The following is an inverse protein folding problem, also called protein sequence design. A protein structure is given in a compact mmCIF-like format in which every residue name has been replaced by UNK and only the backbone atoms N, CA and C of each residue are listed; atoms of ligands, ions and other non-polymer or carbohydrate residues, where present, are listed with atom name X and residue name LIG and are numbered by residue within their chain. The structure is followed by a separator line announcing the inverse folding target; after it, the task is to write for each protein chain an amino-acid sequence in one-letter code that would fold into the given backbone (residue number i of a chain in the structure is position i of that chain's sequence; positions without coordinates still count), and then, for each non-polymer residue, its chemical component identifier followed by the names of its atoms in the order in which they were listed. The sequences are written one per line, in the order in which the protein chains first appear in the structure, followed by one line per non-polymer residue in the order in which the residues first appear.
data_IF_043438729728
#
_entry.id   IF_043438729728
#
_cell.length_a   1.000
_cell.length_b   1.000
_cell.length_c   1.000
_cell.angle_alpha   90.00
_cell.angle_beta   90.00
_cell.angle_gamma   90.00
#
_symmetry.space_group_name_H-M   'P 1'
#
loop_
_entity.id
_entity.type
_entity.pdbx_description
1 polymer ?
#
# COMPACT_ATOMS: atom_id res chain seq x y z
N UNK A 1 -12.29 2.61 2.50
CA UNK A 1 -11.65 3.40 1.55
C UNK A 1 -11.43 2.50 0.45
N UNK A 2 -11.27 2.64 -0.81
CA UNK A 2 -10.23 1.85 -1.60
C UNK A 2 -9.32 2.42 -2.09
N UNK A 3 -8.08 2.03 -2.09
CA UNK A 3 -7.20 2.86 -2.67
C UNK A 3 -6.10 1.87 -3.83
N UNK A 4 -5.93 2.33 -5.13
CA UNK A 4 -4.79 1.71 -5.68
C UNK A 4 -3.52 1.82 -5.08
N UNK A 5 -2.85 0.99 -4.98
CA UNK A 5 -1.05 1.21 -4.67
C UNK A 5 -0.46 0.34 -5.59
N UNK A 6 1.16 0.64 -6.04
CA UNK A 6 1.85 0.12 -6.58
C UNK A 6 2.48 -0.94 -6.15
N UNK A 7 2.51 -2.00 -6.42
CA UNK A 7 3.13 -3.58 -6.01
C UNK A 7 4.46 -3.85 -6.33
N UNK A 8 5.75 -4.03 -6.24
CA UNK A 8 7.11 -4.42 -6.51
C UNK A 8 6.67 -5.79 -5.85
N UNK A 9 6.64 -6.82 -7.10
CA UNK A 9 6.68 -8.16 -7.07
C UNK A 9 7.56 -9.01 -7.81
N UNK A 10 8.43 -9.91 -7.42
CA UNK A 10 9.10 -10.73 -8.10
C UNK A 10 8.14 -12.01 -8.95
N UNK A 11 9.22 -12.92 -9.37
CA UNK A 11 8.29 -13.45 -10.53
C UNK A 11 6.91 -14.49 -9.48
N UNK A 12 7.99 -15.19 -8.95
CA UNK A 12 6.93 -16.01 -7.65
C UNK A 12 5.70 -15.28 -7.05
N UNK A 13 5.76 -13.85 -6.43
CA UNK A 13 5.08 -12.72 -5.99
C UNK A 13 3.82 -13.01 -6.95
N UNK A 14 4.46 -12.42 -8.49
CA UNK A 14 3.03 -12.13 -9.51
C UNK A 14 2.70 -13.70 -9.63
N UNK A 15 2.69 -14.45 -9.82
CA UNK A 15 2.46 -15.61 -10.63
C UNK A 15 1.05 -15.79 -9.41
N UNK A 16 1.56 -15.64 -8.04
CA UNK A 16 0.81 -16.32 -6.87
C UNK A 16 -0.34 -15.02 -7.20
N UNK A 17 -0.09 -14.27 -6.84
CA UNK A 17 -1.18 -12.76 -7.45
C UNK A 17 -1.97 -12.90 -8.24
N UNK A 18 -1.20 -13.41 -9.48
CA UNK A 18 -2.55 -13.60 -10.70
C UNK A 18 -3.02 -14.46 -10.51
N UNK A 19 -2.55 -15.35 -9.89
CA UNK A 19 -4.16 -16.66 -9.60
C UNK A 19 -4.93 -16.64 -8.49
N UNK A 20 -4.60 -15.97 -7.84
CA UNK A 20 -5.22 -15.67 -6.59
C UNK A 20 -6.40 -14.36 -6.95
N UNK A 21 -6.58 -13.77 -8.17
CA UNK A 21 -7.11 -12.66 -8.34
C UNK A 21 -7.70 -13.10 -10.07
N UNK A 22 -7.56 -14.23 -10.29
CA UNK A 22 -8.20 -14.91 -11.73
C UNK A 22 -7.54 -13.65 -12.73
N UNK A 23 -6.68 -13.53 -12.84
CA UNK A 23 -6.52 -12.12 -14.22
C UNK A 23 -5.73 -13.20 -14.90
N UNK A 24 -6.94 -13.10 -16.27
CA UNK A 24 -6.39 -13.49 -17.92
C UNK A 24 -5.85 -12.94 -18.38
N UNK A 25 -5.38 -12.77 -19.56
CA UNK A 25 -5.11 -12.17 -20.79
C UNK A 25 -3.89 -10.85 -20.77
N UNK A 26 -3.32 -10.79 -19.78
CA UNK A 26 -2.07 -9.83 -19.13
C UNK A 26 -1.02 -10.15 -19.20
N UNK A 27 -0.19 -8.79 -19.50
CA UNK A 27 1.05 -8.73 -20.44
C UNK A 27 1.84 -8.19 -18.84
N UNK A 28 3.12 -8.79 -18.16
CA UNK A 28 3.19 -7.85 -17.29
C UNK A 28 4.80 -7.58 -17.81
N UNK A 29 5.80 -6.78 -17.41
CA UNK A 29 6.93 -6.22 -18.31
C UNK A 29 7.89 -6.02 -17.04
N UNK A 30 8.85 -6.51 -16.52
CA UNK A 30 9.53 -6.45 -15.89
C UNK A 30 10.79 -5.33 -15.93
N UNK A 31 11.22 -4.54 -14.50
CA UNK A 31 12.26 -3.73 -14.80
C UNK A 31 13.62 -3.68 -15.71
N UNK A 32 13.93 -5.11 -16.09
CA UNK A 32 14.60 -5.39 -16.86
C UNK A 32 14.34 -5.83 -18.56
N UNK A 33 13.20 -5.77 -18.99
CA UNK A 33 12.72 -6.04 -19.88
C UNK A 33 11.83 -7.57 -20.22
N UNK A 34 12.24 -8.53 -19.31
CA UNK A 34 11.95 -9.70 -18.81
C UNK A 34 10.12 -9.74 -18.94
N UNK A 35 9.72 -10.47 -20.12
CA UNK A 35 8.16 -10.85 -20.02
C UNK A 35 7.57 -11.72 -19.34
N UNK A 36 6.12 -11.62 -18.77
CA UNK A 36 5.39 -12.77 -18.69
C UNK A 36 3.94 -12.47 -18.38
N UNK A 37 3.47 -13.61 -19.16
CA UNK A 37 1.96 -13.20 -20.50
C UNK A 37 1.16 -14.45 -19.75
N UNK A 38 0.18 -13.93 -18.96
CA UNK A 38 -1.12 -14.83 -18.55
C UNK A 38 -1.64 -14.90 -19.56
N UNK A 39 -1.96 -16.49 -20.17
CA UNK A 39 -3.16 -16.61 -20.83
C UNK A 39 -4.39 -17.92 -20.04
N UNK A 40 -5.24 -18.26 -20.74
CA UNK A 40 -6.13 -19.00 -20.10
C UNK A 40 -5.61 -20.06 -19.27
N UNK A 41 -6.66 -20.64 -18.24
CA UNK A 41 -6.47 -21.99 -17.83
C UNK A 41 -5.27 -22.10 -16.76
N UNK A 42 -4.94 -20.65 -16.12
CA UNK A 42 -4.09 -20.00 -15.50
C UNK A 42 -2.04 -20.60 -16.06
N UNK A 43 -2.27 -21.23 -17.15
CA UNK A 43 -1.20 -21.19 -17.72
C UNK A 43 0.11 -19.91 -18.35
N UNK A 44 1.02 -19.63 -17.98
CA UNK A 44 1.61 -18.54 -18.08
C UNK A 44 3.30 -19.13 -19.05
N UNK A 45 3.42 -18.27 -19.70
CA UNK A 45 4.91 -18.01 -20.76
C UNK A 45 5.64 -16.97 -20.03
N UNK A 46 7.23 -16.99 -19.80
CA UNK A 46 8.04 -16.36 -19.15
C UNK A 46 9.34 -16.27 -20.22
N UNK A 47 9.96 -14.97 -20.75
CA UNK A 47 11.03 -14.55 -21.52
C UNK A 47 11.86 -13.93 -21.27
N UNK A 48 13.04 -14.34 -21.30
CA UNK A 48 13.98 -13.29 -20.79
C UNK A 48 13.91 -12.71 -19.43
N UNK A 49 13.41 -12.83 -18.41
CA UNK A 49 12.80 -12.94 -17.21
C UNK A 49 14.36 -13.03 -16.09
N UNK A 50 14.93 -12.34 -15.18
CA UNK A 50 16.17 -12.59 -14.72
C UNK A 50 15.50 -12.56 -13.48
N UNK A 51 16.43 -13.64 -12.55
CA UNK A 51 16.24 -14.20 -10.97
C UNK A 51 15.90 -12.77 -10.29
N UNK A 52 16.18 -11.76 -9.96
CA UNK A 52 16.39 -10.51 -9.54
C UNK A 52 14.88 -9.29 -10.57
N UNK A 53 14.39 -9.68 -11.10
CA UNK A 53 13.88 -8.96 -11.90
C UNK A 53 12.56 -9.09 -10.96
N UNK A 54 11.91 -7.52 -10.91
CA UNK A 54 11.25 -6.97 -10.52
C UNK A 54 9.72 -6.61 -11.18
N UNK A 55 8.40 -6.93 -11.44
CA UNK A 55 7.09 -6.43 -12.10
C UNK A 55 6.06 -5.65 -11.23
N UNK A 56 6.01 -4.67 -11.43
CA UNK A 56 5.23 -3.41 -10.68
C UNK A 56 3.69 -3.73 -11.10
N UNK A 57 2.77 -4.28 -10.57
CA UNK A 57 1.13 -4.34 -10.30
C UNK A 57 0.34 -2.90 -9.27
N UNK A 58 -0.33 -2.44 -10.40
CA UNK A 58 -1.42 -1.77 -9.47
C UNK A 58 -3.04 -2.84 -8.95
N UNK A 59 -3.29 -2.49 -7.43
CA UNK A 59 -3.49 -3.46 -6.98
C UNK A 59 -4.96 -2.47 -5.98
N UNK A 60 -6.08 -2.66 -6.16
CA UNK A 60 -6.93 -2.24 -5.46
C UNK A 60 -6.93 -2.78 -4.14
N UNK A 61 -6.90 -1.89 -3.03
CA UNK A 61 -6.47 -2.32 -1.71
C UNK A 61 -7.69 -1.69 -1.07
N UNK A 62 -8.65 -2.35 -0.32
CA UNK A 62 -9.64 -1.62 0.83
C UNK A 62 -8.71 -1.59 2.29
N UNK A 63 -9.10 -0.35 2.73
CA UNK A 63 -8.51 -0.12 4.04
C UNK A 63 -9.50 0.82 4.63
N UNK A 64 -9.36 -0.09 5.95
CA UNK A 64 -10.66 0.50 6.97
C UNK A 64 -9.46 0.56 7.92
N UNK A 65 -10.34 1.90 9.34
CA UNK A 65 -9.28 2.08 10.04
C UNK A 65 -8.51 0.93 10.89
N UNK A 66 -9.00 -0.43 10.95
CA UNK A 66 -8.14 -1.34 11.25
C UNK A 66 -7.09 -2.07 10.66
N UNK A 67 -7.10 -1.75 9.27
CA UNK A 67 -5.78 -2.02 8.70
C UNK A 67 -4.49 -1.22 9.14
N UNK A 68 -3.73 -2.60 8.73
CA UNK A 68 -2.34 -2.28 9.61
C UNK A 68 -1.59 -1.62 8.33
N UNK A 69 -1.05 -0.64 8.55
CA UNK A 69 -0.67 0.27 7.57
C UNK A 69 1.43 0.40 7.92
N UNK A 70 1.91 -0.36 6.78
CA UNK A 70 3.36 0.11 7.22
C UNK A 70 4.32 0.88 7.67
N UNK A 71 4.01 1.95 7.31
CA UNK A 71 4.40 3.51 7.09
C UNK A 71 3.03 4.54 7.62
N UNK A 72 2.32 4.90 8.64
CA UNK A 72 0.81 5.65 8.64
C UNK A 72 1.56 6.58 9.27
N UNK A 73 1.31 8.00 8.23
CA UNK A 73 1.37 8.89 8.82
C UNK A 73 0.58 10.21 9.57
N UNK A 74 0.91 10.25 11.31
CA UNK A 74 -0.47 11.20 11.66
C UNK A 74 0.12 12.47 11.35
N UNK A 75 -0.80 13.57 10.66
CA UNK A 75 -0.62 15.31 11.25
C UNK A 75 -1.81 15.45 12.50
N UNK A 76 -1.24 15.91 13.61
CA UNK A 76 -2.11 16.46 14.67
C UNK A 76 -1.54 17.94 15.07
N UNK A 77 -2.19 18.98 15.67
CA UNK A 77 -2.07 20.04 15.94
C UNK A 77 -2.12 20.04 17.47
N UNK A 78 -0.62 20.42 18.04
CA UNK A 78 -0.47 20.74 19.47
C UNK A 78 0.15 22.59 19.68
N UNK A 79 0.26 22.39 20.69
CA UNK A 79 0.26 24.02 21.36
C UNK A 79 1.46 24.55 20.68
N UNK A 80 2.54 23.80 19.85
CA UNK A 80 3.57 23.90 19.43
C UNK A 80 3.24 24.15 17.52
N UNK A 81 2.06 24.14 17.72
CA UNK A 81 2.02 24.14 15.84
C UNK A 81 1.51 22.54 15.21
N UNK A 82 1.44 22.48 14.33
CA UNK A 82 1.55 21.22 13.53
C UNK A 82 2.61 20.57 13.29
N UNK A 83 2.46 18.88 14.21
CA UNK A 83 3.36 18.22 14.12
C UNK A 83 2.76 16.76 13.16
N UNK A 84 3.83 16.44 12.79
CA UNK A 84 4.11 15.12 12.06
C UNK A 84 4.66 14.25 12.32
N UNK A 85 3.95 12.73 12.72
CA UNK A 85 4.56 11.81 13.45
C UNK A 85 4.40 10.52 12.67
N UNK A 86 5.07 9.56 12.31
CA UNK A 86 5.34 8.05 11.81
C UNK A 86 5.32 6.66 12.71
N UNK A 87 4.28 6.03 12.75
CA UNK A 87 3.75 4.94 13.11
C UNK A 87 4.63 4.14 12.11
N UNK A 88 4.61 2.73 12.52
CA UNK A 88 5.34 1.53 11.54
C UNK A 88 4.79 0.02 12.72
N UNK A 89 4.10 -0.24 11.00
CA UNK A 89 2.96 -1.23 11.07
C UNK A 89 1.57 -1.12 12.19
N UNK A 90 1.35 -0.23 11.79
CA UNK A 90 -0.28 0.48 12.70
C UNK A 90 -1.44 0.82 12.27
N UNK A 91 -2.07 0.47 12.97
CA UNK A 91 -3.66 0.95 12.07
C UNK A 91 -4.20 2.35 12.58
N UNK A 92 -5.18 3.18 12.10
CA UNK A 92 -6.05 4.06 12.41
C UNK A 92 -5.96 3.95 13.84
N UNK A 93 -6.64 3.35 14.18
CA UNK A 93 -7.64 3.02 15.50
C UNK A 93 -7.12 2.82 16.45
N UNK A 94 -5.53 2.12 16.45
CA UNK A 94 -4.48 2.30 17.41
C UNK A 94 -3.88 3.64 17.02
N UNK A 95 -3.40 4.19 16.79
CA UNK A 95 -2.53 5.19 16.62
C UNK A 95 -3.52 6.36 17.21
N UNK A 96 -4.50 6.53 16.64
CA UNK A 96 -5.81 7.44 17.90
C UNK A 96 -6.09 6.62 19.30
N UNK A 97 -5.71 5.48 19.17
CA UNK A 97 -6.19 5.16 21.19
C UNK A 97 -4.54 5.53 22.01
N UNK A 98 -3.19 5.74 21.10
CA UNK A 98 -2.48 6.20 21.52
C UNK A 98 -2.33 7.27 22.07
N UNK A 99 -2.59 8.20 20.89
CA UNK A 99 -2.87 9.64 21.29
C UNK A 99 -3.92 10.04 22.98
N UNK A 100 -4.73 9.38 23.13
CA UNK A 100 -5.55 9.79 24.00
C UNK A 100 -5.22 8.98 25.37
N UNK A 101 -3.80 8.85 25.43
CA UNK A 101 -3.18 8.67 26.42
C UNK A 101 -2.51 9.31 26.99
N UNK A 102 -2.47 10.46 26.19
CA UNK A 102 -0.85 11.43 26.80
C UNK A 102 -0.88 12.86 26.55
N UNK A 103 -2.37 13.43 25.73
CA UNK A 103 -2.32 15.10 25.11
C UNK A 103 -3.58 15.19 24.52
N UNK A 104 -4.28 16.49 24.89
CA UNK A 104 -5.58 16.40 24.40
C UNK A 104 -5.70 17.16 22.88
N UNK A 105 -4.82 16.39 22.57
CA UNK A 105 -4.50 16.85 20.74
C UNK A 105 -5.29 15.49 19.94
N UNK A 106 -6.49 16.01 18.96
CA UNK A 106 -6.94 14.88 18.35
C UNK A 106 -6.38 15.04 16.76
N UNK A 107 -6.50 13.93 16.69
CA UNK A 107 -5.62 13.74 14.86
C UNK A 107 -6.54 14.20 14.30
N UNK A 108 -5.39 15.10 12.96
CA UNK A 108 -6.21 15.89 11.76
C UNK A 108 -6.21 15.08 10.48
N UNK A 109 -5.08 14.03 10.08
CA UNK A 109 -5.10 13.50 9.37
C UNK A 109 -4.44 12.37 9.48
N UNK A 110 -4.82 11.54 8.74
CA UNK A 110 -3.66 10.79 8.62
C UNK A 110 -3.69 9.93 6.92
N UNK A 111 -1.83 9.73 6.72
CA UNK A 111 -1.51 9.07 5.33
C UNK A 111 -0.60 7.80 4.99
N UNK A 112 -0.69 7.26 4.16
CA UNK A 112 -0.08 5.98 3.66
C UNK A 112 0.95 7.03 3.06
N UNK A 113 2.24 6.35 3.96
CA UNK A 113 3.68 6.88 2.78
C UNK A 113 4.11 5.86 1.95
N UNK A 114 4.08 5.76 1.21
CA UNK A 114 4.25 5.56 -0.23
C UNK A 114 5.83 5.16 -1.02
N UNK A 115 6.36 4.13 -0.92
CA UNK A 115 7.66 3.88 -1.68
C UNK A 115 8.20 4.92 -2.18
N UNK A 116 7.58 5.79 -3.01
CA UNK A 116 8.06 7.42 -3.27
C UNK A 116 8.28 7.93 -2.90
N UNK A 117 7.97 8.36 -1.60
CA UNK A 117 8.37 8.95 -0.61
C UNK A 117 7.01 9.86 -0.91
N UNK A 118 5.75 9.88 -1.45
CA UNK A 118 4.83 10.61 -1.73
C UNK A 118 3.78 10.25 -0.48
N UNK A 119 2.78 10.95 -0.42
CA UNK A 119 1.74 10.48 0.47
C UNK A 119 0.34 10.39 0.31
N UNK A 120 0.05 9.58 0.66
CA UNK A 120 -1.99 9.50 0.41
C UNK A 120 -2.94 9.49 1.41
N UNK A 121 -3.59 10.48 1.62
CA UNK A 121 -4.34 11.20 2.52
C UNK A 121 -5.61 9.74 2.69
N UNK A 122 -5.55 9.53 3.53
CA UNK A 122 -6.75 8.39 3.96
C UNK A 122 -7.72 8.33 4.60
N UNK A 123 -7.49 9.61 5.95
CA UNK A 123 -8.10 9.47 7.08
C UNK A 123 -8.22 10.91 7.08
N UNK A 124 -9.20 11.94 7.66
CA UNK A 124 -9.44 13.94 7.60
C UNK A 124 -10.71 13.85 8.68
N UNK A 125 -10.48 14.26 9.92
CA UNK A 125 -11.61 14.43 10.62
C UNK A 125 -12.59 13.88 11.21
N UNK A 126 -12.41 12.45 11.52
CA UNK A 126 -13.18 11.16 11.70
C UNK A 126 -13.45 10.20 10.85
N UNK A 127 -13.32 10.68 9.16
CA UNK A 127 -13.79 9.92 8.25
C UNK A 127 -12.55 9.19 7.26
N UNK A 128 -12.73 8.35 6.91
CA UNK A 128 -12.16 7.60 6.16
C UNK A 128 -12.10 8.31 4.61
N UNK A 129 -11.54 8.86 3.88
CA UNK A 129 -11.93 9.58 2.54
C UNK A 129 -12.16 8.40 1.24
#
# INVERSE_FOLDING_TARGET
MKIKVEKKMNLHELIKWVWENEVEHEIFIGNKNGRVVFVREQQLNADSVRPDETFTVEVEEEITEDTKIPTLIELFVSGYGQIIHAYYRTSIREAIGEVVKGVDTLPKAFYILNDDMTMTLIWKDGELV
#
